data_IF_335658029896
#
_entry.id   IF_335658029896
#
_cell.length_a   1.000
_cell.length_b   1.000
_cell.length_c   1.000
_cell.angle_alpha   90.00
_cell.angle_beta   90.00
_cell.angle_gamma   90.00
#
_symmetry.space_group_name_H-M   'P 1'
#
loop_
_entity.id
_entity.type
_entity.pdbx_description
1 polymer ?
#
# COMPACT_ATOMS: atom_id res chain seq x y z
N UNK A 1 -36.01 11.82 -39.72
CA UNK A 1 -34.57 11.31 -38.76
C UNK A 1 -34.82 9.21 -38.63
N UNK A 2 -35.40 8.94 -39.23
CA UNK A 2 -35.78 7.65 -38.89
C UNK A 2 -34.74 6.88 -39.64
N UNK A 3 -34.32 7.00 -40.35
CA UNK A 3 -33.00 5.59 -41.11
C UNK A 3 -32.08 5.32 -40.64
N UNK A 4 -31.37 6.40 -40.03
CA UNK A 4 -30.00 6.54 -39.16
C UNK A 4 -30.67 5.52 -38.07
N UNK A 5 -31.27 5.78 -37.50
CA UNK A 5 -31.32 4.91 -36.10
C UNK A 5 -31.85 3.42 -36.50
N UNK A 6 -32.21 2.97 -37.83
CA UNK A 6 -32.68 1.47 -37.84
C UNK A 6 -31.35 0.45 -38.79
N UNK A 7 -30.38 1.61 -38.90
CA UNK A 7 -28.86 0.79 -39.17
C UNK A 7 -28.06 0.97 -38.29
N UNK A 8 -28.08 1.28 -36.62
CA UNK A 8 -27.01 1.63 -35.83
C UNK A 8 -26.90 0.19 -35.54
N UNK A 9 -27.96 -0.96 -34.96
CA UNK A 9 -27.31 -1.78 -34.92
C UNK A 9 -26.42 -2.64 -36.02
N UNK A 10 -26.76 -2.84 -36.79
CA UNK A 10 -25.61 -3.13 -38.38
C UNK A 10 -24.50 -2.43 -37.91
N UNK A 11 -24.68 -1.16 -38.69
CA UNK A 11 -23.15 -0.61 -38.10
C UNK A 11 -22.18 -0.96 -36.67
N UNK A 12 -23.11 -0.86 -35.52
CA UNK A 12 -22.22 -1.42 -34.23
C UNK A 12 -21.72 -2.98 -34.30
N UNK A 13 -22.36 -3.85 -35.41
CA UNK A 13 -22.05 -4.79 -35.13
C UNK A 13 -20.73 -5.56 -36.30
N UNK A 14 -21.11 -4.45 -37.39
CA UNK A 14 -20.35 -5.01 -38.68
C UNK A 14 -18.50 -5.07 -38.48
N UNK A 15 -17.72 -6.06 -38.74
CA UNK A 15 -16.67 -6.25 -38.88
C UNK A 15 -15.69 -4.96 -39.17
N UNK A 16 -16.14 -4.41 -39.62
CA UNK A 16 -15.15 -3.01 -40.11
C UNK A 16 -15.40 -1.72 -39.32
N UNK A 17 -16.23 -1.83 -38.80
CA UNK A 17 -16.50 -0.80 -37.40
C UNK A 17 -15.43 -1.38 -36.50
N UNK A 18 -14.38 0.09 -36.24
CA UNK A 18 -13.67 0.17 -35.73
C UNK A 18 -13.87 -0.04 -33.69
N UNK A 19 -12.86 -0.32 -32.78
CA UNK A 19 -12.97 0.59 -31.67
C UNK A 19 -13.46 1.59 -31.20
N UNK A 20 -12.69 2.69 -32.34
CA UNK A 20 -12.56 3.94 -31.80
C UNK A 20 -13.90 4.42 -32.57
N UNK A 21 -14.25 3.83 -33.63
CA UNK A 21 -15.53 4.28 -34.53
C UNK A 21 -16.80 3.80 -33.79
N UNK A 22 -16.99 2.63 -33.16
CA UNK A 22 -17.89 2.94 -31.93
C UNK A 22 -17.87 3.60 -30.23
N UNK A 23 -16.78 3.93 -30.01
CA UNK A 23 -16.58 5.25 -29.10
C UNK A 23 -17.34 6.62 -29.82
N UNK A 24 -17.10 6.69 -31.13
CA UNK A 24 -17.41 7.82 -31.83
C UNK A 24 -18.76 7.68 -31.59
N UNK A 25 -19.61 7.00 -32.16
CA UNK A 25 -20.90 6.44 -32.65
C UNK A 25 -21.75 6.50 -30.69
N UNK A 26 -20.82 6.06 -29.77
CA UNK A 26 -21.56 6.36 -28.43
C UNK A 26 -21.42 7.74 -28.06
N UNK A 27 -20.31 8.55 -28.16
CA UNK A 27 -20.26 10.28 -27.63
C UNK A 27 -21.06 10.84 -28.83
N UNK A 28 -21.85 10.71 -30.28
CA UNK A 28 -22.71 11.01 -30.37
C UNK A 28 -24.34 10.80 -30.04
N UNK A 29 -24.21 9.74 -29.33
CA UNK A 29 -25.88 9.73 -28.77
C UNK A 29 -25.94 9.71 -27.32
N UNK A 30 -25.10 9.68 -26.57
CA UNK A 30 -24.93 9.35 -25.23
C UNK A 30 -24.91 11.58 -24.84
N UNK A 31 -25.63 12.01 -24.24
CA UNK A 31 -25.76 13.56 -23.41
C UNK A 31 -24.89 13.49 -22.53
N UNK A 32 -25.09 12.44 -21.68
CA UNK A 32 -24.46 12.26 -20.51
C UNK A 32 -25.15 10.77 -19.56
N UNK A 33 -23.95 10.72 -18.78
CA UNK A 33 -24.05 9.56 -17.74
C UNK A 33 -23.74 9.59 -16.59
N UNK A 34 -24.89 9.55 -15.77
CA UNK A 34 -25.07 9.85 -14.24
C UNK A 34 -24.57 8.07 -13.10
N UNK A 35 -23.50 8.57 -12.04
CA UNK A 35 -23.80 7.66 -11.01
C UNK A 35 -24.39 7.60 -9.79
N UNK A 36 -25.30 7.11 -9.62
CA UNK A 36 -26.67 6.93 -8.43
C UNK A 36 -26.02 6.17 -7.41
N UNK A 37 -25.22 6.13 -6.11
CA UNK A 37 -25.68 5.59 -5.19
C UNK A 37 -26.74 4.69 -4.97
N UNK A 38 -26.33 3.22 -4.32
CA UNK A 38 -27.82 2.43 -3.96
C UNK A 38 -27.62 2.24 -3.05
N UNK A 39 -28.82 1.80 -1.82
CA UNK A 39 -28.63 2.03 -1.08
C UNK A 39 -27.65 0.09 -0.06
N UNK A 40 -27.65 0.02 -1.19
CA UNK A 40 -26.61 -2.11 -0.55
C UNK A 40 -25.27 -1.64 -1.62
N UNK A 41 -24.43 -0.65 -1.27
CA UNK A 41 -23.31 -0.09 -1.21
C UNK A 41 -22.21 -1.25 -1.86
N UNK A 42 -22.38 -2.40 -2.90
CA UNK A 42 -22.33 -3.32 -3.42
C UNK A 42 -23.00 -3.13 -4.58
N UNK A 43 -23.47 -1.83 -5.32
CA UNK A 43 -24.81 -1.96 -6.26
C UNK A 43 -24.32 -0.30 -6.70
N UNK A 44 -24.27 -0.51 -7.75
CA UNK A 44 -24.74 1.40 -8.12
C UNK A 44 -26.04 1.48 -9.50
N UNK A 45 -26.20 2.28 -9.88
CA UNK A 45 -27.30 2.83 -10.83
C UNK A 45 -26.54 3.71 -11.46
N UNK A 46 -26.66 3.03 -12.84
CA UNK A 46 -25.99 3.82 -14.03
C UNK A 46 -27.55 4.80 -14.53
N UNK A 47 -27.25 6.04 -14.84
CA UNK A 47 -28.36 6.39 -15.54
C UNK A 47 -27.82 7.36 -16.91
N UNK A 48 -28.11 6.88 -18.17
CA UNK A 48 -27.86 7.01 -19.41
C UNK A 48 -28.87 7.95 -19.63
N UNK A 49 -28.40 9.37 -20.34
CA UNK A 49 -29.13 9.98 -20.91
C UNK A 49 -29.35 10.54 -22.28
N UNK A 50 -29.94 10.27 -23.49
CA UNK A 50 -29.69 10.58 -24.65
C UNK A 50 -29.83 11.28 -25.65
N UNK A 51 -29.39 12.07 -26.62
CA UNK A 51 -29.57 13.03 -27.05
C UNK A 51 -30.90 13.27 -27.62
N UNK A 52 -31.70 12.00 -27.57
CA UNK A 52 -32.87 11.90 -28.56
C UNK A 52 -33.80 12.50 -27.14
N UNK A 53 -33.29 12.31 -25.67
CA UNK A 53 -34.19 13.11 -24.54
C UNK A 53 -34.94 11.65 -24.13
N UNK A 54 -34.79 10.57 -24.33
CA UNK A 54 -34.61 8.92 -23.63
C UNK A 54 -33.44 9.32 -22.54
N UNK A 55 -34.64 8.04 -21.99
CA UNK A 55 -33.41 8.13 -20.76
C UNK A 55 -33.50 6.19 -20.25
N UNK A 56 -32.28 5.90 -19.95
CA UNK A 56 -31.82 4.21 -19.36
C UNK A 56 -31.43 4.46 -18.28
N UNK A 57 -32.20 3.21 -17.22
CA UNK A 57 -31.41 3.14 -16.16
C UNK A 57 -30.55 1.52 -16.05
N UNK A 58 -29.25 1.17 -15.50
CA UNK A 58 -28.90 0.09 -15.51
C UNK A 58 -28.11 -0.50 -13.81
N UNK A 59 -28.61 -1.37 -13.42
CA UNK A 59 -28.18 -1.50 -12.04
C UNK A 59 -26.95 -2.18 -11.99
N UNK A 60 -25.67 -1.81 -11.64
CA UNK A 60 -24.69 -2.33 -11.66
C UNK A 60 -24.14 -3.04 -10.28
N UNK A 61 -23.12 -4.23 -10.19
CA UNK A 61 -22.33 -4.96 -9.39
C UNK A 61 -21.62 -2.96 -9.31
N UNK A 62 -20.97 -2.08 -8.26
CA UNK A 62 -20.04 -1.67 -7.99
C UNK A 62 -18.49 -2.58 -7.44
N UNK A 63 -17.77 -1.93 -8.77
CA UNK A 63 -16.85 -2.59 -8.74
C UNK A 63 -16.01 -1.81 -8.01
N UNK A 64 -15.61 -2.75 -6.27
CA UNK A 64 -15.33 -1.95 -5.41
C UNK A 64 -13.82 -2.18 -5.64
N UNK A 65 -13.03 -1.28 -4.95
CA UNK A 65 -11.89 -1.09 -4.95
C UNK A 65 -10.61 -2.24 -4.24
N UNK A 66 -11.35 -3.32 -4.74
CA UNK A 66 -10.65 -4.57 -4.46
C UNK A 66 -10.98 -5.27 -2.83
N UNK A 67 -12.05 -4.17 -2.34
CA UNK A 67 -11.81 -3.75 -0.71
C UNK A 67 -11.28 -4.85 -0.02
N UNK A 68 -10.43 -4.83 1.27
CA UNK A 68 -10.13 -6.56 1.61
C UNK A 68 -11.51 -6.77 2.79
N UNK A 69 -12.09 -7.81 2.40
CA UNK A 69 -13.37 -8.07 3.00
C UNK A 69 -13.04 -8.22 4.77
N UNK A 70 -14.18 -8.11 5.05
CA UNK A 70 -14.45 -7.64 6.76
C UNK A 70 -13.84 -8.91 7.29
N UNK A 71 -13.96 -9.68 7.17
CA UNK A 71 -13.22 -10.93 7.89
C UNK A 71 -11.95 -10.84 7.82
N UNK A 72 -11.60 -10.77 6.63
CA UNK A 72 -9.73 -10.33 6.48
C UNK A 72 -9.51 -9.30 7.22
N UNK A 73 -10.11 -8.27 7.15
CA UNK A 73 -9.65 -6.96 7.91
C UNK A 73 -9.75 -7.09 9.59
N UNK A 74 -10.41 -7.62 9.77
CA UNK A 74 -10.47 -7.94 11.24
C UNK A 74 -9.23 -8.95 11.80
N UNK A 75 -9.13 -9.93 10.96
CA UNK A 75 -8.15 -11.13 11.41
C UNK A 75 -6.93 -10.19 11.36
N UNK A 76 -6.62 -8.98 9.99
CA UNK A 76 -5.12 -8.53 10.41
C UNK A 76 -5.56 -7.68 11.49
N UNK A 77 -6.14 -6.72 12.11
CA UNK A 77 -6.76 -5.67 13.04
C UNK A 77 -6.30 -6.93 14.42
N UNK A 78 -6.90 -8.09 14.75
CA UNK A 78 -6.81 -8.81 15.94
C UNK A 78 -5.24 -9.35 15.77
N UNK A 79 -4.34 -9.94 14.73
CA UNK A 79 -2.60 -10.35 14.81
C UNK A 79 -1.70 -8.97 14.14
N UNK A 80 -2.52 -8.14 13.81
CA UNK A 80 -1.92 -6.70 13.67
C UNK A 80 -0.67 -6.02 14.61
N UNK A 81 -0.58 -6.28 16.12
CA UNK A 81 0.31 -5.79 16.58
C UNK A 81 1.53 -6.44 16.70
N UNK A 82 1.13 -8.23 16.74
CA UNK A 82 1.91 -9.37 17.55
C UNK A 82 2.72 -9.69 15.79
N UNK A 83 2.21 -9.78 14.87
CA UNK A 83 2.85 -10.80 13.81
C UNK A 83 2.89 -9.96 12.49
N UNK A 84 3.77 -10.30 11.43
CA UNK A 84 3.97 -9.58 10.52
C UNK A 84 3.13 -9.81 9.93
N UNK A 85 3.47 -9.01 8.59
CA UNK A 85 2.77 -8.98 7.27
C UNK A 85 2.25 -10.10 6.39
N UNK A 86 4.16 -11.15 6.33
CA UNK A 86 4.41 -12.35 6.20
C UNK A 86 3.07 -13.57 6.79
N UNK A 87 3.54 -13.57 8.09
CA UNK A 87 2.84 -14.65 8.78
C UNK A 87 1.09 -14.22 9.22
N UNK A 88 0.94 -12.81 9.32
CA UNK A 88 -0.42 -12.52 8.77
C UNK A 88 -1.26 -12.98 7.07
N UNK A 89 -0.57 -13.26 5.98
CA UNK A 89 -0.31 -13.67 4.62
C UNK A 89 -1.40 -15.21 4.90
N UNK A 90 -0.26 -15.54 5.68
CA UNK A 90 -0.11 -17.42 5.90
C UNK A 90 -1.31 -17.62 6.54
N UNK A 91 -1.51 -16.68 7.71
CA UNK A 91 -2.87 -16.96 8.62
C UNK A 91 -4.41 -16.90 7.83
N UNK A 92 -4.10 -16.06 6.93
CA UNK A 92 -5.18 -15.73 5.68
C UNK A 92 -5.73 -16.56 4.86
N UNK A 93 -4.50 -16.87 4.10
CA UNK A 93 -4.98 -18.03 3.21
C UNK A 93 -5.08 -19.38 3.95
N UNK A 94 -4.40 -20.05 5.02
CA UNK A 94 -5.08 -20.80 5.80
C UNK A 94 -6.37 -21.21 6.48
N UNK A 95 -6.75 -19.82 6.57
CA UNK A 95 -8.06 -19.45 6.79
C UNK A 95 -9.21 -19.63 5.45
N UNK A 96 -8.45 -19.77 4.58
CA UNK A 96 -8.89 -19.70 3.12
C UNK A 96 -9.77 -18.26 2.52
N UNK A 97 -9.03 -17.43 3.34
CA UNK A 97 -9.55 -15.91 2.97
C UNK A 97 -9.17 -15.60 1.93
N UNK A 98 -9.94 -14.66 0.87
CA UNK A 98 -9.41 -14.19 -0.78
C UNK A 98 -9.30 -12.53 -0.15
N UNK A 99 -8.37 -11.99 -1.20
CA UNK A 99 -8.51 -10.30 -1.30
C UNK A 99 -10.02 -10.81 -2.02
N UNK A 100 -10.38 -9.00 -2.18
CA UNK A 100 -11.98 -8.50 -2.89
C UNK A 100 -11.45 -8.86 -4.19
N UNK A 101 -10.49 -9.08 -4.38
CA UNK A 101 -10.40 -9.78 -6.09
C UNK A 101 -10.19 -11.12 -6.43
N UNK A 102 -10.72 -11.87 -5.49
CA UNK A 102 -9.93 -13.66 -5.42
C UNK A 102 -8.82 -13.97 -5.37
N UNK A 103 -7.78 -13.40 -4.76
CA UNK A 103 -6.77 -13.68 -5.16
C UNK A 103 -6.17 -14.05 -3.68
N UNK A 104 -4.90 -14.93 -3.64
CA UNK A 104 -4.47 -15.53 -2.38
C UNK A 104 -4.08 -13.84 -1.37
N UNK A 105 -3.58 -13.73 -0.29
CA UNK A 105 -3.20 -12.95 0.41
C UNK A 105 -1.53 -13.17 0.13
N UNK A 106 -0.83 -11.97 -0.05
CA UNK A 106 0.53 -12.22 -0.07
C UNK A 106 0.86 -11.15 1.59
N UNK A 107 2.55 -11.07 1.46
CA UNK A 107 3.13 -9.89 2.39
C UNK A 107 2.98 -8.61 1.76
N UNK A 108 3.26 -8.18 0.85
CA UNK A 108 3.20 -7.02 0.22
C UNK A 108 1.75 -6.46 0.23
N UNK A 109 0.68 -7.29 -0.54
CA UNK A 109 -0.59 -7.41 0.00
C UNK A 109 -1.08 -6.71 1.34
N UNK A 110 -1.14 -7.48 2.37
CA UNK A 110 -0.95 -7.59 4.08
C UNK A 110 -0.37 -5.82 3.96
N UNK A 111 0.91 -5.80 3.60
CA UNK A 111 1.31 -4.37 4.06
C UNK A 111 0.28 -3.41 3.40
N UNK A 112 0.23 -3.40 2.73
CA UNK A 112 -0.65 -2.01 1.89
C UNK A 112 -1.79 -1.30 3.12
N UNK A 113 -3.06 -3.68 3.10
CA UNK A 113 -3.60 -2.98 3.97
C UNK A 113 -3.74 -2.39 5.32
N UNK A 114 -2.50 -3.02 5.60
CA UNK A 114 -1.88 -2.24 7.24
C UNK A 114 -1.52 -0.57 6.87
N UNK A 115 -1.18 -0.28 6.01
CA UNK A 115 -0.58 1.10 5.60
C UNK A 115 -2.21 2.11 5.39
N UNK A 116 -2.87 1.50 4.87
CA UNK A 116 -3.88 2.06 4.04
C UNK A 116 -5.32 2.19 5.62
N UNK A 117 -5.41 1.31 6.73
CA UNK A 117 -5.96 1.26 7.71
C UNK A 117 -5.21 1.66 8.92
N UNK A 118 -3.82 2.17 8.92
CA UNK A 118 -3.14 2.28 10.20
C UNK A 118 -2.95 1.20 11.03
N UNK A 119 -3.21 0.05 11.17
CA UNK A 119 -2.83 -0.94 11.59
C UNK A 119 -1.22 -1.26 11.78
N UNK A 120 -0.98 -0.75 12.72
CA UNK A 120 0.94 -1.04 12.88
C UNK A 120 0.97 -2.39 13.45
N UNK A 121 2.41 -3.02 12.55
CA UNK A 121 2.97 -4.14 12.96
C UNK A 121 3.06 -4.23 14.76
N UNK A 122 3.65 -5.38 15.10
CA UNK A 122 4.85 -5.53 16.11
C UNK A 122 6.16 -4.00 16.22
N UNK A 123 5.93 -3.71 16.67
CA UNK A 123 7.23 -2.35 16.88
C UNK A 123 7.85 -3.33 17.37
N UNK A 124 9.24 -4.08 16.22
CA UNK A 124 9.83 -4.96 16.80
C UNK A 124 10.86 -4.74 18.14
N UNK A 125 10.17 -4.91 19.38
CA UNK A 125 11.16 -5.07 20.50
C UNK A 125 12.34 -6.21 19.67
N UNK A 126 13.49 -5.46 19.91
CA UNK A 126 14.69 -6.67 19.57
C UNK A 126 14.58 -7.92 19.39
N UNK A 127 14.67 -8.37 18.32
CA UNK A 127 14.13 -9.50 17.77
C UNK A 127 15.42 -10.43 18.32
N UNK A 128 16.06 -10.16 19.13
CA UNK A 128 17.44 -11.00 19.61
C UNK A 128 17.98 -9.57 20.90
N UNK A 129 18.11 -10.18 22.33
CA UNK A 129 18.61 -9.33 23.09
C UNK A 129 20.20 -8.50 22.52
N UNK A 130 19.99 -7.32 22.42
CA UNK A 130 21.42 -6.53 22.22
C UNK A 130 21.07 -5.69 20.36
N UNK A 131 19.68 -6.58 20.12
CA UNK A 131 19.39 -5.84 18.61
C UNK A 131 19.19 -4.30 18.84
N UNK A 132 19.40 -3.78 17.71
CA UNK A 132 18.63 -2.17 18.04
C UNK A 132 18.61 -1.71 16.30
N UNK A 133 17.65 -0.93 16.45
CA UNK A 133 17.07 -0.26 15.07
C UNK A 133 18.09 1.04 14.57
N UNK A 134 17.60 1.00 12.80
CA UNK A 134 18.55 2.25 12.14
C UNK A 134 18.89 3.27 12.65
N UNK A 135 17.64 3.99 13.48
CA UNK A 135 17.20 4.71 14.19
C UNK A 135 17.87 5.37 15.83
N UNK A 136 18.21 3.93 16.36
CA UNK A 136 18.66 4.32 17.56
C UNK A 136 20.20 3.93 17.72
N UNK A 137 20.72 3.60 16.43
CA UNK A 137 22.28 2.99 16.02
C UNK A 137 22.70 4.81 15.74
N UNK A 138 22.00 5.70 15.11
CA UNK A 138 22.04 6.74 14.74
C UNK A 138 21.63 7.54 15.76
N UNK A 139 21.24 7.70 16.77
CA UNK A 139 20.76 8.65 17.60
C UNK A 139 22.15 8.16 19.03
N UNK A 140 22.59 7.26 18.89
CA UNK A 140 23.53 7.13 19.69
C UNK A 140 25.07 7.57 19.33
N UNK A 141 25.32 7.55 17.61
CA UNK A 141 26.50 7.70 17.15
C UNK A 141 26.31 9.29 16.85
N UNK A 142 25.06 10.23 17.21
CA UNK A 142 24.87 11.29 17.34
C UNK A 142 25.11 11.65 15.39
N UNK A 143 24.57 11.16 14.77
CA UNK A 143 24.79 11.21 13.35
C UNK A 143 23.43 11.39 12.00
N UNK A 144 23.13 11.22 11.27
CA UNK A 144 22.14 11.68 10.56
C UNK A 144 21.26 9.90 10.52
N UNK A 145 19.89 9.67 10.38
CA UNK A 145 19.66 8.04 10.26
C UNK A 145 19.65 7.62 8.74
N UNK A 146 20.06 8.69 7.88
CA UNK A 146 20.01 8.51 6.14
C UNK A 146 21.50 8.35 6.06
N UNK A 147 22.47 8.28 6.94
CA UNK A 147 23.93 8.25 6.47
C UNK A 147 23.86 6.41 6.80
N UNK A 148 23.51 6.24 7.69
CA UNK A 148 23.12 4.53 8.28
C UNK A 148 22.54 3.87 7.41
N UNK A 149 21.47 4.44 6.99
CA UNK A 149 20.65 4.00 5.80
C UNK A 149 21.56 3.72 4.65
N UNK A 150 22.47 4.47 4.40
CA UNK A 150 23.25 4.39 2.88
C UNK A 150 24.07 3.43 2.90
N UNK A 151 24.98 3.61 3.93
CA UNK A 151 26.08 2.25 4.93
C UNK A 151 25.13 0.79 4.84
N UNK A 152 23.79 1.20 5.06
CA UNK A 152 23.48 -0.56 5.14
C UNK A 152 23.42 -0.94 3.23
N UNK A 153 22.59 0.36 2.81
CA UNK A 153 22.29 -0.20 1.12
C UNK A 153 23.73 -0.65 0.49
N UNK A 154 24.96 0.06 0.83
CA UNK A 154 25.92 -0.48 0.35
C UNK A 154 26.42 -1.25 0.96
N UNK A 155 26.15 -1.88 1.53
CA UNK A 155 26.57 -3.45 2.32
C UNK A 155 28.18 -2.93 2.87
N UNK A 156 28.57 -1.68 3.97
CA UNK A 156 29.89 -1.54 4.23
C UNK A 156 30.03 -1.45 5.73
N UNK A 157 28.69 -2.10 6.11
CA UNK A 157 28.35 -2.16 7.57
C UNK A 157 27.48 -3.60 7.78
N UNK A 158 27.85 -4.25 9.43
CA UNK A 158 27.20 -5.24 9.52
C UNK A 158 25.82 -5.01 10.05
N UNK A 159 24.43 -5.71 9.74
CA UNK A 159 23.11 -5.71 9.48
C UNK A 159 22.57 -7.08 8.98
N UNK A 160 21.51 -7.17 10.08
CA UNK A 160 20.54 -8.08 9.24
C UNK A 160 19.10 -7.38 9.26
N UNK A 161 18.62 -7.95 7.89
CA UNK A 161 17.39 -8.08 7.47
C UNK A 161 16.47 -8.84 8.03
N UNK A 162 15.39 -8.18 9.03
CA UNK A 162 14.03 -9.29 9.26
C UNK A 162 13.55 -10.11 8.30
N UNK A 163 13.03 -10.85 8.88
CA UNK A 163 11.46 -11.17 7.72
C UNK A 163 10.63 -10.11 7.03
N UNK A 164 10.21 -8.70 7.95
CA UNK A 164 9.78 -7.47 7.43
C UNK A 164 9.93 -7.03 6.64
N UNK A 165 11.96 -7.36 6.47
CA UNK A 165 12.19 -6.24 5.68
C UNK A 165 13.14 -5.17 6.19
N UNK A 166 12.85 -4.83 7.22
CA UNK A 166 13.53 -3.91 8.36
C UNK A 166 14.91 -4.03 8.69
N UNK A 167 16.09 -3.24 8.59
CA UNK A 167 17.40 -3.44 8.88
C UNK A 167 17.48 -3.31 10.55
N UNK A 168 18.01 -4.67 11.03
CA UNK A 168 18.40 -4.85 12.61
C UNK A 168 19.99 -4.99 12.60
N UNK A 169 20.31 -4.08 13.85
CA UNK A 169 21.22 -4.04 13.95
C UNK A 169 21.86 -4.51 15.29
N UNK A 170 23.13 -5.69 14.71
CA UNK A 170 23.19 -6.09 16.57
C UNK A 170 24.37 -5.38 17.02
N UNK A 171 23.90 -4.96 18.41
CA UNK A 171 25.01 -3.64 18.94
C UNK A 171 25.66 -4.13 20.42
N UNK A 172 26.18 -5.04 19.68
CA UNK A 172 27.38 -5.65 20.52
C UNK A 172 28.94 -4.76 20.28
N UNK A 173 29.93 -4.54 21.24
CA UNK A 173 30.76 -3.88 21.50
C UNK A 173 31.53 -3.65 20.34
N UNK A 174 32.08 -5.05 18.85
CA UNK A 174 32.67 -4.74 18.15
C UNK A 174 31.71 -4.13 17.21
N UNK A 175 30.09 -4.38 16.76
CA UNK A 175 29.50 -3.90 15.82
C UNK A 175 29.70 -2.16 15.83
N UNK A 176 29.27 -1.97 17.53
CA UNK A 176 29.76 -0.59 17.63
C UNK A 176 30.72 0.23 17.19
N UNK A 177 31.99 -0.51 17.83
CA UNK A 177 33.46 0.37 17.05
C UNK A 177 33.60 0.19 15.41
N UNK A 178 33.03 -0.88 14.42
CA UNK A 178 32.86 -0.59 13.12
C UNK A 178 31.99 0.37 12.78
N UNK A 179 30.69 0.85 13.53
CA UNK A 179 30.36 2.15 13.14
C UNK A 179 30.58 3.34 13.25
N UNK A 180 31.60 3.30 14.76
CA UNK A 180 32.24 4.17 15.12
C UNK A 180 33.52 4.89 14.32
N UNK A 181 34.48 3.64 13.73
CA UNK A 181 35.23 3.81 12.59
C UNK A 181 34.69 4.52 11.70
N UNK A 182 34.07 3.99 10.66
CA UNK A 182 32.96 4.41 10.03
C UNK A 182 32.37 6.14 10.14
N UNK A 183 32.25 6.27 11.32
CA UNK A 183 31.95 7.82 11.38
C UNK A 183 33.59 8.46 11.49
N UNK A 184 34.05 8.21 11.92
CA UNK A 184 35.56 8.99 11.69
C UNK A 184 36.18 9.08 10.30
N UNK A 185 36.19 8.01 9.60
CA UNK A 185 36.49 7.89 8.40
C UNK A 185 35.78 9.03 7.44
N UNK A 186 34.30 9.22 7.93
CA UNK A 186 33.67 10.03 7.15
C UNK A 186 33.51 11.36 7.65
N UNK A 187 34.14 12.29 6.21
CA UNK A 187 34.71 13.22 6.19
C UNK A 187 33.14 13.84 6.23
N UNK A 188 31.99 13.98 5.75
CA UNK A 188 31.23 14.60 5.61
C UNK A 188 29.84 14.44 7.12
N UNK A 189 30.40 13.66 7.78
CA UNK A 189 29.34 13.28 9.16
C UNK A 189 30.44 14.21 10.22
N UNK A 190 29.92 15.29 10.98
CA UNK A 190 29.79 15.72 12.18
C UNK A 190 28.81 15.21 13.58
N UNK A 191 29.24 15.05 14.40
CA UNK A 191 28.38 14.32 15.24
C UNK A 191 27.70 15.76 15.90
N UNK A 192 26.39 15.43 15.62
CA UNK A 192 25.50 16.62 16.30
C UNK A 192 25.90 16.91 17.90
N UNK A 193 26.81 17.84 18.34
CA UNK A 193 26.58 17.38 19.99
C UNK A 193 25.05 17.98 20.50
N UNK A 194 24.72 17.04 21.18
CA UNK A 194 23.20 17.05 21.93
C UNK A 194 23.10 18.43 23.15
N UNK A 195 22.93 18.97 22.75
CA UNK A 195 23.02 20.41 23.95
C UNK A 195 22.08 19.52 24.86
N UNK A 196 22.83 18.99 26.38
CA UNK A 196 22.18 19.11 27.35
C UNK A 196 21.24 19.52 28.02
N UNK A 197 19.82 19.45 28.30
CA UNK A 197 18.80 19.98 28.75
C UNK A 197 19.35 19.62 30.07
N UNK A 198 19.80 20.63 31.16
CA UNK A 198 19.84 20.47 32.57
C UNK A 198 18.71 20.39 32.93
N UNK A 199 18.22 19.59 33.66
CA UNK A 199 17.45 19.18 34.46
C UNK A 199 17.19 20.36 35.45
N UNK A 200 16.76 21.36 35.78
CA UNK A 200 17.02 22.38 36.55
C UNK A 200 16.41 22.24 37.33
N UNK A 201 16.28 22.41 38.71
CA UNK A 201 15.73 21.83 40.20
C UNK A 201 14.41 23.03 40.13
N UNK A 202 13.23 22.73 40.52
CA UNK A 202 12.26 23.17 42.01
C UNK A 202 11.03 22.14 41.94
#
# INVERSE_FOLDING_TARGET
MNALAQDLPRLWHAETTSPRDRKRLLRSLVADVTLLPEPDAQTMRIGVRWHTGATDELAVARPGPGRTPDAALELIRRHGATRTSAEIADLLNAEGLTTGKGKPFTAGGVARVRDAYKIFGPRTVAVQACEVSVKQAAAELGIPADAVYNWLRLGQVPARRDPSGRWCILWDPTTREIYRQKVADSFRLKPVQQTQRTVGDI
#
